data_IF_803777555586
#
_entry.id   IF_803777555586
#
_cell.length_a   1.000
_cell.length_b   1.000
_cell.length_c   1.000
_cell.angle_alpha   90.00
_cell.angle_beta   90.00
_cell.angle_gamma   90.00
#
_symmetry.space_group_name_H-M   'P 1'
#
loop_
_entity.id
_entity.type
_entity.pdbx_description
1 polymer ?
#
# COMPACT_ATOMS: atom_id res chain seq x y z
N UNK A 1 -7.69 -9.45 -6.04
CA UNK A 1 -7.07 -9.21 -4.81
C UNK A 1 -8.09 -7.94 -4.24
N UNK A 2 -9.48 -8.17 -4.75
CA UNK A 2 -10.67 -6.75 -4.00
C UNK A 2 -11.28 -7.24 -2.90
N UNK A 3 -11.28 -8.53 -2.59
CA UNK A 3 -12.58 -9.13 -1.70
C UNK A 3 -12.72 -8.52 -0.43
N UNK A 4 -11.94 -7.70 -0.05
CA UNK A 4 -11.87 -7.73 1.39
C UNK A 4 -11.73 -5.83 1.37
N UNK A 5 -11.76 -5.10 0.50
CA UNK A 5 -11.85 -3.57 0.43
C UNK A 5 -12.96 -3.15 0.44
N UNK A 6 -12.76 -2.10 2.30
CA UNK A 6 -13.91 -2.16 2.40
C UNK A 6 -14.43 -0.44 1.02
N UNK A 7 -16.40 -0.66 0.60
CA UNK A 7 -16.49 0.68 -0.14
C UNK A 7 -16.54 1.66 0.35
N UNK A 8 -15.48 2.63 0.17
CA UNK A 8 -15.97 4.20 0.10
C UNK A 8 -17.22 5.08 0.96
N UNK A 9 -18.00 4.40 1.15
CA UNK A 9 -19.34 4.62 1.56
C UNK A 9 -19.49 5.70 3.27
N UNK A 10 -20.45 4.72 3.84
CA UNK A 10 -20.30 4.73 5.39
C UNK A 10 -19.65 4.09 6.12
N UNK A 11 -18.70 4.59 5.91
CA UNK A 11 -16.82 3.69 6.60
C UNK A 11 -17.00 4.14 8.06
N UNK A 12 -18.07 5.07 8.76
CA UNK A 12 -18.03 5.01 10.44
C UNK A 12 -17.67 3.83 11.61
N UNK A 13 -18.84 3.25 11.08
CA UNK A 13 -19.16 1.80 11.75
C UNK A 13 -17.38 1.04 11.82
N UNK A 14 -17.20 0.99 10.87
CA UNK A 14 -15.82 -0.27 10.28
C UNK A 14 -14.72 0.52 10.95
N UNK A 15 -14.48 2.05 10.99
CA UNK A 15 -13.69 2.46 11.56
C UNK A 15 -13.82 2.49 13.27
N UNK A 16 -14.97 2.36 13.86
CA UNK A 16 -14.76 2.22 15.25
C UNK A 16 -14.51 1.00 15.36
N UNK A 17 -15.06 0.39 14.55
CA UNK A 17 -14.73 -1.36 15.13
C UNK A 17 -12.83 -1.92 14.86
N UNK A 18 -12.43 -1.13 14.05
CA UNK A 18 -11.34 -1.36 14.03
C UNK A 18 -10.31 -0.19 14.81
N UNK A 19 -10.60 0.92 15.09
CA UNK A 19 -10.23 1.67 16.33
C UNK A 19 -10.13 0.65 17.52
N UNK A 20 -11.48 0.38 18.08
CA UNK A 20 -11.82 -0.65 19.57
C UNK A 20 -10.53 -1.78 19.79
N UNK A 21 -10.53 -2.69 18.43
CA UNK A 21 -10.23 -3.41 18.08
C UNK A 21 -8.37 -3.31 18.19
N UNK A 22 -8.13 -2.40 17.54
CA UNK A 22 -6.62 -1.63 18.05
C UNK A 22 -6.40 -0.80 18.70
N UNK A 23 -6.98 -0.63 19.51
CA UNK A 23 -6.73 0.41 21.21
C UNK A 23 -6.81 1.61 20.91
N UNK A 24 -7.22 2.16 19.50
CA UNK A 24 -7.17 3.38 18.95
C UNK A 24 -5.73 3.29 18.00
N UNK A 25 -5.11 2.93 17.96
CA UNK A 25 -4.30 2.70 16.74
C UNK A 25 -4.66 2.22 15.11
N UNK A 26 -4.27 2.59 14.37
CA UNK A 26 -5.10 1.98 12.78
C UNK A 26 -3.77 1.06 12.56
N UNK A 27 -3.15 0.02 11.68
CA UNK A 27 -2.58 -0.57 11.33
C UNK A 27 -1.96 -0.25 9.93
N UNK A 28 -1.02 0.72 9.28
CA UNK A 28 -1.38 0.92 7.91
C UNK A 28 -0.61 -0.29 7.17
N UNK A 29 -1.13 -0.89 5.86
CA UNK A 29 -0.13 -1.95 4.71
C UNK A 29 0.36 -1.35 4.58
N UNK A 30 1.95 -2.19 3.86
CA UNK A 30 3.07 -1.49 3.06
C UNK A 30 2.67 -0.46 1.84
N UNK A 31 3.26 0.36 1.25
CA UNK A 31 2.85 0.90 -0.03
C UNK A 31 4.13 1.22 -0.38
N UNK A 32 4.39 0.43 -1.37
CA UNK A 32 5.20 -0.06 -2.04
C UNK A 32 5.15 0.68 -3.77
N UNK A 33 5.80 1.64 -3.97
CA UNK A 33 5.88 2.53 -5.64
C UNK A 33 6.85 1.90 -6.43
N UNK A 34 7.04 1.21 -7.54
CA UNK A 34 7.79 0.69 -8.57
C UNK A 34 8.36 2.34 -8.90
N UNK A 35 9.35 2.32 -9.59
CA UNK A 35 10.39 3.63 -10.57
C UNK A 35 10.49 2.40 -12.01
N UNK A 36 10.67 3.35 -13.37
CA UNK A 36 10.68 2.09 -13.90
C UNK A 36 12.12 2.38 -14.91
N UNK A 37 12.91 3.81 -14.16
CA UNK A 37 13.96 4.34 -14.72
C UNK A 37 14.61 3.63 -13.22
N UNK A 38 14.34 3.38 -12.30
CA UNK A 38 15.78 2.95 -11.09
C UNK A 38 16.00 2.05 -10.93
N UNK A 39 16.72 1.20 -10.35
CA UNK A 39 17.20 0.37 -9.68
C UNK A 39 17.29 0.30 -8.16
N UNK A 40 16.54 -0.92 -7.35
CA UNK A 40 16.53 -0.73 -6.50
C UNK A 40 18.07 -0.62 -5.38
N UNK A 41 18.27 0.64 -4.39
CA UNK A 41 19.54 1.15 -3.66
C UNK A 41 19.30 -0.58 -2.55
N UNK A 42 18.46 -0.84 -2.36
CA UNK A 42 17.89 -1.85 -1.22
C UNK A 42 18.07 -0.90 0.27
N UNK A 43 18.38 0.46 0.54
CA UNK A 43 18.56 1.52 1.81
C UNK A 43 17.07 0.60 2.79
N UNK A 44 16.00 0.70 1.98
CA UNK A 44 14.76 0.50 2.65
C UNK A 44 14.61 -1.20 3.36
N UNK A 45 15.79 -1.55 2.81
CA UNK A 45 15.56 -3.21 3.74
C UNK A 45 14.41 -3.95 3.26
N UNK A 46 13.81 -3.72 1.96
CA UNK A 46 12.84 -5.12 1.37
C UNK A 46 13.34 -6.09 1.34
N UNK A 47 12.59 -7.54 1.34
CA UNK A 47 12.99 -8.67 0.82
C UNK A 47 13.43 -8.16 -0.51
N UNK A 48 14.62 -9.31 -0.67
CA UNK A 48 15.15 -9.66 -2.01
C UNK A 48 13.97 -9.65 -3.15
N UNK A 49 12.94 -10.72 -2.86
CA UNK A 49 11.85 -11.10 -4.02
C UNK A 49 10.83 -10.20 -3.87
N UNK A 50 10.35 -9.11 -3.39
CA UNK A 50 9.96 -7.81 -3.31
C UNK A 50 10.47 -6.84 -4.04
N UNK A 51 11.60 -6.77 -4.39
CA UNK A 51 12.53 -5.63 -5.01
C UNK A 51 11.87 -5.64 -6.82
N UNK A 52 11.37 -6.59 -7.43
CA UNK A 52 10.74 -6.16 -8.34
C UNK A 52 8.83 -7.07 -8.33
N UNK A 53 8.51 -6.41 -7.13
CA UNK A 53 7.04 -6.97 -6.85
C UNK A 53 6.03 -7.21 -7.77
N UNK A 54 6.17 -5.87 -8.86
CA UNK A 54 4.83 -5.43 -9.61
C UNK A 54 5.73 -5.72 -10.82
N UNK A 55 6.59 -6.43 -11.46
CA UNK A 55 7.21 -6.70 -12.74
C UNK A 55 8.70 -6.08 -13.09
N UNK A 56 9.35 -6.23 -13.72
CA UNK A 56 10.82 -5.78 -14.21
C UNK A 56 10.40 -4.51 -15.08
N UNK A 57 9.58 -4.88 -15.81
CA UNK A 57 8.85 -3.95 -16.86
C UNK A 57 8.21 -2.54 -15.75
N UNK A 58 8.19 -2.81 -15.05
CA UNK A 58 7.32 -1.56 -14.05
C UNK A 58 8.26 -1.20 -13.13
N UNK A 59 9.76 -1.43 -13.14
CA UNK A 59 10.63 -1.39 -12.53
C UNK A 59 11.12 -1.27 -10.80
N UNK A 60 12.08 -1.16 -10.12
CA UNK A 60 12.09 -1.48 -8.86
C UNK A 60 11.48 -0.45 -8.23
N UNK A 61 11.07 -1.57 -7.25
CA UNK A 61 10.28 -0.71 -5.57
C UNK A 61 12.09 0.63 -5.12
N UNK A 62 11.11 1.79 -5.26
CA UNK A 62 12.45 2.75 -4.65
C UNK A 62 11.63 3.59 -3.67
N UNK A 63 10.59 3.46 -3.53
CA UNK A 63 9.58 4.45 -2.86
C UNK A 63 8.38 3.63 -1.78
N UNK A 64 9.01 3.90 -0.20
CA UNK A 64 7.94 3.40 0.09
C UNK A 64 6.96 4.82 0.76
N UNK A 65 5.62 4.52 0.67
CA UNK A 65 4.57 5.53 1.31
C UNK A 65 4.32 5.20 2.66
N UNK A 66 3.62 6.45 3.38
CA UNK A 66 3.38 6.61 4.32
C UNK A 66 1.91 7.23 4.87
N UNK A 67 0.69 6.80 4.99
CA UNK A 67 -0.19 7.40 5.37
C UNK A 67 -0.99 7.66 4.01
N UNK A 68 -0.92 7.80 3.15
CA UNK A 68 -0.66 8.42 1.68
C UNK A 68 -1.88 8.48 0.93
N UNK A 69 -2.69 9.14 0.79
CA UNK A 69 -3.80 9.46 -0.22
C UNK A 69 -4.13 9.73 -1.92
N UNK A 70 -2.77 9.75 -2.25
CA UNK A 70 -1.52 10.48 -3.41
C UNK A 70 -1.75 8.76 -4.33
N UNK A 71 -2.46 8.89 -5.78
CA UNK A 71 -1.83 8.23 -6.45
C UNK A 71 -0.39 8.05 -7.48
N UNK A 72 0.26 6.80 -7.67
CA UNK A 72 1.38 7.17 -8.04
C UNK A 72 1.39 7.59 -9.42
N UNK A 73 2.05 8.65 -9.71
CA UNK A 73 1.81 8.92 -11.20
C UNK A 73 2.88 8.11 -11.79
N UNK A 74 2.30 6.75 -12.19
CA UNK A 74 3.04 5.69 -13.11
C UNK A 74 2.36 5.36 -14.15
N UNK A 75 3.06 4.77 -15.16
CA UNK A 75 2.16 4.42 -16.82
C UNK A 75 2.33 3.14 -16.00
N UNK A 76 0.64 2.17 -16.53
CA UNK A 76 0.59 1.21 -16.33
C UNK A 76 0.12 1.24 -14.69
N UNK A 77 -0.30 1.99 -13.81
CA UNK A 77 -0.50 1.95 -12.33
C UNK A 77 -1.66 1.21 -12.06
N UNK A 78 -1.75 -0.14 -10.97
CA UNK A 78 -2.98 -0.32 -10.24
C UNK A 78 -3.59 0.83 -9.87
N UNK A 79 -5.03 0.23 -9.28
CA UNK A 79 -5.88 1.95 -8.91
C UNK A 79 -5.46 2.14 -7.69
N UNK A 80 -4.88 1.00 -6.70
CA UNK A 80 -4.63 1.49 -5.15
C UNK A 80 -2.92 1.92 -4.97
N UNK A 81 -2.32 2.14 -6.26
CA UNK A 81 -0.61 2.09 -6.81
C UNK A 81 -0.03 3.73 -5.84
N UNK A 82 0.30 3.94 -4.78
CA UNK A 82 0.62 4.95 -3.76
C UNK A 82 -0.07 5.49 -3.16
N UNK A 83 -1.58 4.69 -2.61
CA UNK A 83 -2.00 4.63 -1.44
C UNK A 83 -2.13 3.88 -0.29
N UNK A 84 -2.00 4.39 0.87
CA UNK A 84 -1.87 3.88 1.83
C UNK A 84 -3.09 3.11 2.49
N UNK A 85 -3.79 2.06 3.30
CA UNK A 85 -4.74 1.24 3.67
C UNK A 85 -4.53 0.82 5.17
N UNK A 86 -5.64 1.24 5.93
CA UNK A 86 -5.74 0.43 7.24
C UNK A 86 -6.24 -1.43 7.20
N UNK A 87 -5.05 -1.98 7.94
CA UNK A 87 -5.88 -3.30 7.69
C UNK A 87 -6.27 -3.41 8.96
N UNK A 88 -7.14 -4.28 9.17
CA UNK A 88 -7.93 -5.13 10.51
C UNK A 88 -8.81 -6.32 10.16
N UNK A 89 -8.53 -7.34 10.72
CA UNK A 89 -9.14 -8.36 10.32
C UNK A 89 -9.36 -8.93 8.70
N UNK A 90 -8.35 -9.12 8.64
CA UNK A 90 -8.14 -9.30 6.79
C UNK A 90 -8.38 -7.94 6.34
N UNK A 91 -8.98 -7.08 6.33
CA UNK A 91 -9.61 -6.04 5.49
C UNK A 91 -8.75 -5.11 5.48
#
# INVERSE_FOLDING_TARGET
MTANIVKGDNVAKILDRALDAGQGLLRLTPTWVPRSFLHPGKRIKLHPDDYYSYGADRGGIDERWFASTTDAANEGRVWHEGQSFCSFEGQ
#
